data_IF_864616899339
#
_entry.id   IF_864616899339
#
_cell.length_a   1.000
_cell.length_b   1.000
_cell.length_c   1.000
_cell.angle_alpha   90.00
_cell.angle_beta   90.00
_cell.angle_gamma   90.00
#
_symmetry.space_group_name_H-M   'P 1'
#
loop_
_entity.id
_entity.type
_entity.pdbx_description
1 polymer ?
#
# COMPACT_ATOMS: atom_id res chain seq x y z
N UNK A 1 -11.45 -20.16 21.28
CA UNK A 1 -11.47 -18.86 21.08
C UNK A 1 -9.87 -18.18 21.11
N UNK A 2 -9.15 -18.70 20.10
CA UNK A 2 -8.00 -17.73 19.53
C UNK A 2 -7.40 -16.36 20.46
N UNK A 3 -6.47 -16.26 20.83
CA UNK A 3 -5.30 -15.34 21.98
C UNK A 3 -6.08 -13.92 21.14
N UNK A 4 -5.91 -13.85 19.73
CA UNK A 4 -5.95 -12.40 19.31
C UNK A 4 -7.39 -12.35 18.82
N UNK A 5 -8.62 -13.07 19.22
CA UNK A 5 -9.68 -12.60 19.17
C UNK A 5 -10.44 -11.94 19.92
N UNK A 6 -9.68 -11.89 21.49
CA UNK A 6 -10.14 -11.30 22.24
C UNK A 6 -9.34 -10.00 22.07
N UNK A 7 -7.95 -9.97 21.42
CA UNK A 7 -7.62 -8.66 22.05
C UNK A 7 -7.69 -7.69 20.65
N UNK A 8 -8.75 -7.98 19.46
CA UNK A 8 -9.41 -7.18 18.48
C UNK A 8 -10.80 -6.64 19.00
N UNK A 9 -11.31 -7.07 19.64
CA UNK A 9 -12.30 -6.38 20.58
C UNK A 9 -11.75 -6.11 21.75
N UNK A 10 -10.99 -5.72 22.31
CA UNK A 10 -10.55 -4.92 22.79
C UNK A 10 -10.11 -3.38 22.17
N UNK A 11 -9.54 -3.36 21.22
CA UNK A 11 -9.12 -2.25 20.10
C UNK A 11 -9.87 -1.97 19.41
N UNK A 12 -10.99 -2.27 19.02
CA UNK A 12 -12.45 -2.43 18.79
C UNK A 12 -13.00 -1.27 19.98
N UNK A 13 -13.05 -1.15 21.14
CA UNK A 13 -13.62 -0.76 21.91
C UNK A 13 -12.94 0.57 22.57
N UNK A 14 -11.56 0.34 22.40
CA UNK A 14 -10.73 1.52 22.84
C UNK A 14 -10.98 2.88 21.69
N UNK A 15 -10.99 1.85 20.32
CA UNK A 15 -11.69 2.97 19.00
C UNK A 15 -12.61 3.67 19.39
N UNK A 16 -13.17 3.06 20.00
CA UNK A 16 -14.88 3.81 20.15
C UNK A 16 -14.61 4.79 21.40
N UNK A 17 -13.88 5.29 22.28
CA UNK A 17 -13.33 6.07 23.06
C UNK A 17 -12.79 7.00 22.28
N UNK A 18 -11.75 6.73 21.35
CA UNK A 18 -11.00 7.46 20.26
C UNK A 18 -10.35 7.05 18.96
N UNK A 19 -11.87 7.52 18.55
CA UNK A 19 -11.20 6.56 16.89
C UNK A 19 -10.26 7.84 16.29
N UNK A 20 -9.72 8.68 16.41
CA UNK A 20 -8.14 9.16 15.91
C UNK A 20 -6.87 8.65 16.20
N UNK A 21 -7.12 7.54 17.18
CA UNK A 21 -5.26 6.75 17.54
C UNK A 21 -4.80 6.43 16.59
N UNK A 22 -4.21 6.83 15.61
CA UNK A 22 -3.09 6.04 14.64
C UNK A 22 -2.14 5.49 15.10
N UNK A 23 -1.76 4.96 16.47
CA UNK A 23 -1.30 3.47 17.06
C UNK A 23 -2.29 2.19 17.16
N UNK A 24 -3.57 2.81 17.51
CA UNK A 24 -4.58 1.48 17.82
C UNK A 24 -5.35 1.41 16.39
N UNK A 25 -5.36 2.27 15.72
CA UNK A 25 -5.87 1.81 14.21
C UNK A 25 -4.98 0.55 13.53
N UNK A 26 -3.35 0.95 13.58
CA UNK A 26 -2.16 0.08 13.03
C UNK A 26 -2.55 -0.75 13.98
N UNK A 27 -1.90 -0.95 15.05
CA UNK A 27 -2.76 -2.59 15.63
C UNK A 27 -3.95 -3.50 15.46
N UNK A 28 -4.92 -2.38 15.32
CA UNK A 28 -6.64 -3.22 15.10
C UNK A 28 -6.12 -4.02 13.62
N UNK A 29 -5.30 -3.41 12.32
CA UNK A 29 -5.57 -3.74 11.04
C UNK A 29 -4.36 -5.18 11.21
N UNK A 30 -3.68 -5.09 11.98
CA UNK A 30 -2.62 -6.23 11.92
C UNK A 30 -2.78 -7.18 12.60
N UNK A 31 -3.64 -6.79 13.76
CA UNK A 31 -4.13 -8.14 14.83
C UNK A 31 -5.28 -9.04 13.39
N UNK A 32 -6.68 -7.81 12.63
CA UNK A 32 -7.16 -8.59 11.60
C UNK A 32 -6.63 -9.30 10.63
N UNK A 33 -5.65 -9.06 10.18
CA UNK A 33 -4.55 -9.87 8.98
C UNK A 33 -3.63 -10.97 9.51
N UNK A 34 -3.74 -10.90 10.87
CA UNK A 34 -3.08 -12.25 11.73
C UNK A 34 -3.73 -13.22 11.99
N UNK A 35 -5.52 -12.35 11.75
CA UNK A 35 -6.21 -13.45 12.12
C UNK A 35 -7.15 -14.50 10.75
N UNK A 36 -6.65 -13.73 9.75
CA UNK A 36 -7.44 -13.92 8.42
C UNK A 36 -8.77 -13.43 8.58
N UNK A 37 -9.00 -12.88 9.11
CA UNK A 37 -10.45 -12.17 9.15
C UNK A 37 -10.54 -11.07 8.38
N UNK A 38 -10.49 -11.25 6.97
CA UNK A 38 -10.25 -10.39 5.61
C UNK A 38 -11.53 -9.98 5.47
N UNK A 39 -12.90 -10.04 5.63
CA UNK A 39 -14.02 -9.31 5.52
C UNK A 39 -13.88 -7.64 6.58
N UNK A 40 -13.94 -8.37 7.70
CA UNK A 40 -13.75 -6.97 8.73
C UNK A 40 -12.32 -6.25 8.41
N UNK A 41 -11.45 -6.84 7.93
CA UNK A 41 -9.85 -6.34 7.43
C UNK A 41 -10.40 -5.47 6.31
N UNK A 42 -11.47 -5.74 5.59
CA UNK A 42 -10.98 -4.99 4.63
C UNK A 42 -12.14 -3.40 4.93
N UNK A 43 -13.18 -3.96 5.87
CA UNK A 43 -14.25 -2.77 6.51
C UNK A 43 -13.43 -1.91 7.06
N UNK A 44 -12.36 -2.49 8.19
CA UNK A 44 -11.66 -1.55 8.41
C UNK A 44 -10.90 -0.32 8.05
N UNK A 45 -9.91 -1.32 7.23
CA UNK A 45 -8.88 -0.07 5.82
C UNK A 45 -10.02 0.80 4.87
N UNK A 46 -10.93 0.38 4.68
CA UNK A 46 -11.90 1.55 4.12
C UNK A 46 -12.70 2.85 5.00
N UNK A 47 -12.82 2.19 6.07
CA UNK A 47 -13.16 2.98 7.61
C UNK A 47 -12.02 4.31 7.88
N UNK A 48 -11.55 3.50 8.46
CA UNK A 48 -9.87 4.19 8.75
C UNK A 48 -9.25 5.05 7.26
N UNK A 49 -9.00 4.37 6.17
CA UNK A 49 -8.83 5.36 5.16
C UNK A 49 -9.46 7.12 4.63
N UNK A 50 -10.76 6.87 4.89
CA UNK A 50 -11.53 7.38 4.72
C UNK A 50 -11.53 8.66 6.05
N UNK A 51 -11.15 8.14 6.75
CA UNK A 51 -11.00 9.64 7.98
C UNK A 51 -9.43 10.02 8.33
N UNK A 52 -8.69 9.14 8.14
CA UNK A 52 -7.31 9.16 8.17
C UNK A 52 -6.35 8.68 7.01
N UNK A 53 -4.67 9.48 7.24
CA UNK A 53 -3.86 9.02 6.08
C UNK A 53 -3.50 7.57 6.41
N UNK A 54 -3.30 6.48 5.90
CA UNK A 54 -2.98 5.30 6.24
C UNK A 54 -1.08 5.08 6.29
N UNK A 55 -0.22 4.77 7.02
CA UNK A 55 1.14 4.30 6.77
C UNK A 55 1.40 3.58 5.53
N UNK A 56 1.95 4.02 4.98
CA UNK A 56 2.84 2.87 3.64
C UNK A 56 2.87 1.84 3.60
N UNK A 57 3.28 1.36 4.67
CA UNK A 57 3.15 -0.38 5.36
C UNK A 57 1.46 -0.74 5.13
N UNK A 58 0.83 -0.13 5.47
CA UNK A 58 -0.80 -0.60 5.49
C UNK A 58 -1.28 -0.53 4.20
N UNK A 59 -0.81 0.32 3.50
CA UNK A 59 -1.56 0.50 1.98
C UNK A 59 -0.92 -0.65 1.34
N UNK A 60 0.59 -0.95 1.28
CA UNK A 60 1.49 -1.92 0.25
C UNK A 60 0.44 -3.16 0.79
N UNK A 61 0.60 -3.88 2.45
CA UNK A 61 -0.23 -4.64 2.71
C UNK A 61 -1.71 -4.99 1.99
N UNK A 62 -2.43 -3.59 1.93
CA UNK A 62 -3.69 -4.05 1.88
C UNK A 62 -3.66 -4.13 0.25
N UNK A 63 -2.64 -3.55 -0.66
CA UNK A 63 -2.68 -3.67 -2.26
C UNK A 63 -2.21 -5.21 -2.53
N UNK A 64 -1.26 -5.83 -1.53
CA UNK A 64 -0.74 -6.96 -2.07
C UNK A 64 -1.56 -8.37 -1.38
N UNK A 65 -2.90 -7.85 -0.78
CA UNK A 65 -4.23 -9.01 -0.48
C UNK A 65 -4.83 -8.68 -1.21
N UNK A 66 -5.10 -7.27 -2.16
CA UNK A 66 -6.36 -7.59 -2.86
C UNK A 66 -5.48 -7.86 -4.32
N UNK A 67 -4.16 -7.71 -4.39
CA UNK A 67 -3.43 -8.74 -5.68
C UNK A 67 -3.73 -9.87 -5.13
N UNK A 68 -3.42 -10.48 -4.33
CA UNK A 68 -3.62 -12.05 -3.81
C UNK A 68 -5.21 -12.94 -3.79
N UNK A 69 -6.26 -12.17 -4.05
CA UNK A 69 -7.17 -11.77 -3.87
C UNK A 69 -8.06 -12.18 -5.24
N UNK A 70 -7.08 -11.61 -6.41
CA UNK A 70 -7.44 -11.45 -7.78
C UNK A 70 -7.98 -10.60 -8.22
N UNK A 71 -8.22 -9.38 -7.10
CA UNK A 71 -8.54 -8.10 -7.98
C UNK A 71 -8.17 -7.29 -9.52
N UNK A 72 -8.93 -6.92 -9.68
CA UNK A 72 -8.67 -6.09 -11.13
C UNK A 72 -7.52 -5.11 -11.27
N UNK A 73 -7.27 -4.70 -12.39
CA UNK A 73 -6.03 -3.48 -12.49
C UNK A 73 -6.53 -2.22 -11.94
N UNK A 74 -7.94 -1.96 -12.16
CA UNK A 74 -8.14 -0.45 -11.98
C UNK A 74 -8.82 -0.43 -10.50
N UNK A 75 -8.62 -1.63 -9.62
CA UNK A 75 -8.77 -1.52 -8.25
C UNK A 75 -7.70 -1.50 -7.64
N UNK A 76 -6.35 -1.85 -8.17
CA UNK A 76 -5.13 -2.02 -7.39
C UNK A 76 -4.49 -0.61 -7.66
N UNK A 77 -5.01 0.05 -9.02
CA UNK A 77 -4.66 1.37 -9.24
C UNK A 77 -5.26 2.39 -8.68
N UNK A 78 -6.61 1.96 -8.00
CA UNK A 78 -7.10 2.97 -7.39
C UNK A 78 -6.70 2.99 -5.94
N UNK A 79 -6.05 1.84 -5.48
CA UNK A 79 -5.53 1.41 -3.83
C UNK A 79 -3.97 2.84 -3.88
N UNK A 80 -3.29 2.33 -5.22
CA UNK A 80 -2.20 3.01 -5.73
C UNK A 80 -1.87 4.68 -5.30
N UNK A 81 -3.15 5.00 -5.98
CA UNK A 81 -3.55 6.62 -6.03
C UNK A 81 -3.83 7.05 -4.71
N UNK A 82 -5.03 6.57 -4.01
CA UNK A 82 -4.86 6.69 -2.13
C UNK A 82 -3.63 6.34 -1.49
N UNK A 83 -2.64 5.32 -1.92
CA UNK A 83 -1.16 5.37 -1.24
C UNK A 83 -0.62 6.25 -1.29
N UNK A 84 -0.01 6.82 -2.81
CA UNK A 84 0.39 8.21 -3.22
C UNK A 84 0.23 9.16 -2.46
N UNK A 85 -1.14 9.50 -2.62
CA UNK A 85 -1.58 10.82 -1.96
C UNK A 85 -1.49 10.89 -0.08
N UNK A 86 -1.23 9.38 0.90
CA UNK A 86 -1.61 9.65 2.20
C UNK A 86 -0.16 9.91 2.10
N UNK A 87 0.48 8.57 1.49
CA UNK A 87 2.50 9.04 2.37
C UNK A 87 3.32 9.14 0.94
N UNK A 88 3.26 9.52 -0.08
CA UNK A 88 4.19 10.16 -1.20
C UNK A 88 5.39 9.15 -0.68
N UNK A 89 5.91 8.11 -0.63
CA UNK A 89 6.72 7.77 0.30
C UNK A 89 7.58 7.14 -1.01
N UNK A 90 8.73 6.52 -0.92
CA UNK A 90 9.96 5.23 -1.45
C UNK A 90 8.96 4.30 -1.79
N UNK A 91 8.32 3.69 -0.81
CA UNK A 91 8.19 2.50 -0.55
C UNK A 91 6.90 2.30 -1.29
N UNK A 92 5.88 3.03 -1.24
CA UNK A 92 4.80 2.97 -2.30
C UNK A 92 5.25 2.88 -3.71
N UNK A 93 6.02 4.29 -4.56
CA UNK A 93 6.43 4.46 -5.45
C UNK A 93 7.28 3.07 -6.20
N UNK A 94 7.70 2.04 -5.39
CA UNK A 94 8.44 1.04 -5.57
C UNK A 94 7.92 -0.19 -5.84
N UNK A 95 6.87 -0.14 -4.78
CA UNK A 95 5.94 -1.26 -5.12
C UNK A 95 4.86 -1.29 -5.85
N UNK A 96 4.61 0.32 -6.46
CA UNK A 96 4.10 0.33 -7.58
C UNK A 96 4.80 0.69 -9.38
N UNK A 97 5.89 0.47 -9.03
CA UNK A 97 6.95 0.45 -10.54
C UNK A 97 6.86 -0.90 -10.67
N UNK A 98 6.89 -1.61 -9.39
CA UNK A 98 7.37 -3.33 -9.88
C UNK A 98 6.27 -4.15 -10.02
N UNK A 99 4.98 -3.65 -9.46
CA UNK A 99 3.45 -4.43 -9.77
C UNK A 99 3.33 -3.91 -11.40
N UNK A 100 3.88 -2.51 -11.75
CA UNK A 100 3.49 -1.94 -13.33
C UNK A 100 4.84 -2.97 -14.07
N UNK A 101 5.61 -3.17 -13.78
CA UNK A 101 6.41 -4.00 -14.86
C UNK A 101 6.10 -5.03 -14.97
N UNK A 102 4.91 -6.11 -14.08
CA UNK A 102 4.48 -7.26 -14.54
C UNK A 102 3.24 -7.13 -15.38
N UNK A 103 2.57 -5.94 -15.19
CA UNK A 103 1.46 -5.63 -16.24
C UNK A 103 1.69 -5.68 -17.58
N UNK A 104 2.55 -4.79 -18.15
CA UNK A 104 2.63 -4.44 -19.19
C UNK A 104 3.83 -3.34 -19.35
N UNK A 105 4.94 -3.37 -20.48
CA UNK A 105 6.16 -2.12 -20.49
C UNK A 105 5.74 -0.97 -20.76
N UNK A 106 4.13 -0.72 -21.58
CA UNK A 106 4.01 0.52 -21.50
C UNK A 106 3.24 1.49 -20.52
N UNK A 107 2.60 0.77 -19.29
CA UNK A 107 2.17 1.16 -18.28
C UNK A 107 3.40 1.03 -17.40
N UNK A 108 4.37 0.00 -16.96
CA UNK A 108 5.33 0.13 -16.59
C UNK A 108 6.31 1.91 -16.99
N UNK A 109 6.49 2.06 -17.93
CA UNK A 109 7.29 3.45 -17.98
C UNK A 109 6.02 4.68 -17.89
N UNK A 110 5.31 4.80 -17.81
CA UNK A 110 3.95 5.90 -17.27
C UNK A 110 3.88 6.20 -15.71
N UNK A 111 4.58 4.54 -14.75
CA UNK A 111 4.40 4.95 -13.31
C UNK A 111 5.62 5.43 -13.23
N UNK A 112 6.72 4.62 -13.65
CA UNK A 112 8.21 5.42 -13.98
C UNK A 112 8.28 6.91 -14.15
N UNK A 113 7.82 7.33 -15.03
CA UNK A 113 7.67 8.99 -15.41
C UNK A 113 6.51 9.65 -14.17
N UNK A 114 6.08 9.21 -13.24
CA UNK A 114 4.84 9.57 -12.46
C UNK A 114 5.76 9.71 -11.36
N UNK A 115 6.39 8.67 -10.60
CA UNK A 115 6.96 8.04 -9.58
C UNK A 115 8.89 9.15 -10.11
N UNK A 116 8.84 9.51 -10.94
CA UNK A 116 10.48 10.78 -10.92
C UNK A 116 10.00 11.95 -11.16
N UNK A 117 8.69 12.11 -11.33
CA UNK A 117 7.77 13.81 -11.27
C UNK A 117 7.44 13.78 -9.64
N UNK A 118 7.28 12.76 -9.24
CA UNK A 118 6.93 12.79 -7.80
C UNK A 118 8.16 12.79 -6.59
N UNK A 119 8.98 12.42 -6.72
CA UNK A 119 10.13 11.51 -6.18
C UNK A 119 11.45 12.06 -6.43
N UNK A 120 11.60 11.66 -7.72
CA UNK A 120 13.03 11.35 -8.33
C UNK A 120 13.92 12.86 -8.24
N UNK A 121 13.43 14.22 -7.69
CA UNK A 121 14.18 14.80 -7.47
C UNK A 121 15.11 14.99 -5.30
N UNK A 122 14.00 14.18 -5.04
CA UNK A 122 14.72 14.04 -3.23
C UNK A 122 16.10 13.50 -3.17
N UNK A 123 16.56 14.32 -2.90
CA UNK A 123 18.08 13.80 -2.29
C UNK A 123 18.08 12.45 -1.92
N UNK A 124 17.37 11.88 -0.82
CA UNK A 124 17.28 10.78 0.34
C UNK A 124 16.98 9.67 -0.06
N UNK A 125 15.94 9.49 -1.59
CA UNK A 125 15.25 8.58 -2.28
C UNK A 125 15.27 8.57 -3.87
N UNK A 126 15.40 10.06 -4.30
CA UNK A 126 14.99 9.82 -5.98
C UNK A 126 16.37 8.81 -6.93
N UNK A 127 17.33 8.76 -6.01
CA UNK A 127 18.30 7.58 -6.85
C UNK A 127 17.96 6.42 -7.30
N UNK A 128 17.39 5.69 -5.96
CA UNK A 128 16.35 4.58 -5.95
C UNK A 128 15.51 4.38 -7.16
N UNK A 129 14.67 4.90 -7.45
CA UNK A 129 13.65 5.37 -8.79
C UNK A 129 14.43 5.31 -10.08
N UNK A 130 15.35 5.95 -10.09
CA UNK A 130 16.02 6.32 -11.66
C UNK A 130 16.90 4.93 -11.55
N UNK A 131 17.48 4.59 -10.62
CA UNK A 131 18.46 3.05 -10.96
C UNK A 131 17.64 1.96 -10.99
N UNK A 132 16.08 1.77 -10.43
CA UNK A 132 14.97 1.32 -11.05
C UNK A 132 14.56 1.19 -12.24
N UNK A 133 14.23 2.52 -12.69
CA UNK A 133 13.72 2.70 -14.12
C UNK A 133 14.93 2.30 -15.28
N UNK A 134 16.04 2.52 -15.12
CA UNK A 134 17.35 2.48 -15.55
C UNK A 134 17.27 0.41 -15.71
N UNK A 135 17.20 -0.05 -14.47
CA UNK A 135 17.11 -1.51 -14.94
C UNK A 135 15.91 -2.02 -15.74
N UNK A 136 15.21 -1.54 -15.28
CA UNK A 136 13.83 -1.71 -16.09
C UNK A 136 14.48 -2.12 -17.93
N UNK A 137 14.55 -0.43 -18.50
CA UNK A 137 14.63 -0.51 -19.60
C UNK A 137 16.27 -1.34 -20.21
N UNK A 138 16.78 -1.79 -19.42
CA UNK A 138 18.10 -2.60 -19.71
C UNK A 138 17.58 -4.02 -19.95
N UNK A 139 16.80 -4.13 -19.19
CA UNK A 139 16.18 -5.63 -19.38
C UNK A 139 15.16 -5.66 -20.44
N UNK A 140 14.31 -4.11 -20.90
CA UNK A 140 13.66 -4.55 -22.23
C UNK A 140 14.37 -4.33 -22.93
N UNK A 141 15.71 -4.32 -23.20
CA UNK A 141 16.97 -4.01 -24.48
C UNK A 141 17.07 -5.66 -24.60
N UNK A 142 17.18 -6.46 -23.58
CA UNK A 142 17.84 -7.50 -23.47
C UNK A 142 17.21 -8.62 -24.08
N UNK A 143 15.92 -8.38 -23.73
CA UNK A 143 14.78 -9.67 -23.96
C UNK A 143 14.05 -9.16 -25.75
#
# INVERSE_FOLDING_TARGET
MCRWCRETKAYVLMLAQNSYDSTLNNELLSLLRKNGDFDELAEAREKIAAQHPLLSTNWIEWIQDERSFGAGQDRIEELFDKAVFDCNSLDVWMELVQWACGVNPKFARQKFEDALSAVGLRVDVGAMIWQSYLCFEEAMLAG
#
